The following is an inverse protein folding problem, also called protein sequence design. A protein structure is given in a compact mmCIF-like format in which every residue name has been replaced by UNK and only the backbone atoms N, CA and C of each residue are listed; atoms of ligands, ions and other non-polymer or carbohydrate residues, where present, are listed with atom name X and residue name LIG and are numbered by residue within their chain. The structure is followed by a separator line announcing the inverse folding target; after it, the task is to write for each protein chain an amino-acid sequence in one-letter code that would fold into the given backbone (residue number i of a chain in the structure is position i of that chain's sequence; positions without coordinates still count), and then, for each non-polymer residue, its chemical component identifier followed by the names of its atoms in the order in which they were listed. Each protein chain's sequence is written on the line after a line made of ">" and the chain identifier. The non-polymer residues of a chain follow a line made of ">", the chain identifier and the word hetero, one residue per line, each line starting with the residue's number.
data_IF_683905124123
#
_entry.id   IF_683905124123
#
_cell.length_a   1.000
_cell.length_b   1.000
_cell.length_c   1.000
_cell.angle_alpha   90.00
_cell.angle_beta   90.00
_cell.angle_gamma   90.00
#
_symmetry.space_group_name_H-M   'P 1'
#
loop_
_entity.id
_entity.type
_entity.pdbx_description
1 polymer ?
#
# COMPACT_ATOMS: atom_id res chain seq x y z
N UNK A 1 78.84 7.11 6.66
CA UNK A 1 78.43 6.80 7.79
C UNK A 1 76.85 7.38 7.06
N UNK A 2 75.72 6.68 7.17
CA UNK A 2 74.44 6.88 6.79
C UNK A 2 74.17 7.27 7.97
N UNK A 3 72.71 8.25 8.38
CA UNK A 3 71.42 7.21 9.03
C UNK A 3 70.54 7.41 7.76
N UNK A 4 69.90 6.08 7.82
CA UNK A 4 68.49 5.47 7.21
C UNK A 4 67.48 6.30 7.64
N UNK A 5 66.52 6.91 6.94
CA UNK A 5 65.83 7.78 7.48
C UNK A 5 64.13 6.52 7.56
N UNK A 6 63.60 6.55 8.95
CA UNK A 6 62.98 5.67 9.18
C UNK A 6 61.48 5.68 8.51
N UNK A 7 60.93 4.92 7.53
CA UNK A 7 59.54 5.29 7.00
C UNK A 7 58.93 4.94 7.95
N UNK A 8 58.00 5.32 9.23
CA UNK A 8 57.53 4.91 9.81
C UNK A 8 55.80 4.57 9.29
N UNK A 9 55.50 3.07 9.07
CA UNK A 9 53.90 2.64 8.04
C UNK A 9 52.96 2.94 9.40
N UNK A 10 52.11 3.78 9.65
CA UNK A 10 51.33 3.94 10.23
C UNK A 10 49.72 2.77 9.44
N UNK A 11 49.93 1.85 10.08
CA UNK A 11 48.67 0.87 9.77
C UNK A 11 47.65 1.43 10.33
N UNK A 12 46.71 2.19 9.31
CA UNK A 12 45.07 2.16 9.60
C UNK A 12 44.28 1.18 9.87
N UNK A 13 44.08 0.44 11.52
CA UNK A 13 43.01 -0.20 11.41
C UNK A 13 41.66 0.04 11.51
N UNK A 14 41.39 -0.11 10.05
CA UNK A 14 40.00 0.08 10.10
C UNK A 14 38.92 -1.26 10.42
N UNK A 15 38.75 -1.05 11.65
CA UNK A 15 37.96 -1.69 12.08
C UNK A 15 35.83 -1.70 11.56
N UNK A 16 36.14 -2.92 10.69
CA UNK A 16 34.45 -2.73 10.36
C UNK A 16 33.21 -2.70 11.35
N UNK A 17 32.70 -1.18 11.68
CA UNK A 17 31.99 -1.51 12.38
C UNK A 17 30.58 -1.93 11.78
N UNK A 18 30.24 -3.21 12.12
CA UNK A 18 29.10 -3.85 12.03
C UNK A 18 28.45 -2.99 12.66
N UNK A 19 27.62 -1.82 11.95
CA UNK A 19 26.42 -1.63 12.31
C UNK A 19 25.40 -2.75 12.40
N UNK A 20 25.14 -3.51 13.24
CA UNK A 20 24.17 -4.27 13.18
C UNK A 20 22.48 -3.70 13.28
N UNK A 21 21.89 -3.53 11.91
CA UNK A 21 20.85 -2.94 12.26
C UNK A 21 19.83 -2.75 13.58
N UNK A 22 19.67 -1.68 13.94
CA UNK A 22 18.88 -1.50 14.94
C UNK A 22 17.62 -2.16 14.67
N UNK A 23 17.51 -3.37 15.73
CA UNK A 23 16.13 -3.63 15.21
C UNK A 23 15.22 -2.74 15.79
N UNK A 24 14.52 -2.13 14.78
CA UNK A 24 13.42 -1.19 14.98
C UNK A 24 12.21 -1.72 16.02
N UNK A 25 12.43 -1.93 17.41
CA UNK A 25 10.94 -2.28 18.32
C UNK A 25 10.17 -1.29 17.82
N UNK A 26 9.21 -2.39 16.69
CA UNK A 26 8.06 -1.44 16.66
C UNK A 26 7.84 -0.50 17.76
N UNK A 27 8.09 0.83 17.78
CA UNK A 27 7.56 1.80 19.15
C UNK A 27 5.93 1.63 19.09
N UNK A 28 5.56 2.16 20.22
CA UNK A 28 4.21 2.03 20.36
C UNK A 28 3.70 3.06 19.26
N UNK A 29 2.62 2.37 18.66
CA UNK A 29 1.98 2.87 17.14
C UNK A 29 1.71 3.96 17.62
N UNK A 30 2.28 5.13 17.20
CA UNK A 30 2.04 6.68 17.25
C UNK A 30 0.21 7.15 17.05
N UNK A 31 -0.12 5.95 16.55
CA UNK A 31 -1.68 6.38 15.97
C UNK A 31 -2.62 5.61 17.23
N UNK A 32 -3.69 6.10 17.59
CA UNK A 32 -4.57 5.08 18.38
C UNK A 32 -4.81 3.94 17.98
N UNK A 33 -4.92 2.79 18.36
CA UNK A 33 -5.13 1.56 17.57
C UNK A 33 -6.59 0.87 17.05
N UNK A 34 -7.45 2.02 17.73
CA UNK A 34 -9.10 1.97 17.20
C UNK A 34 -9.77 2.74 16.04
N UNK A 35 -8.13 3.91 15.25
CA UNK A 35 -8.49 4.84 14.52
C UNK A 35 -8.11 4.76 13.81
N UNK A 36 -8.44 4.47 12.17
CA UNK A 36 -7.87 4.45 10.63
C UNK A 36 -6.45 5.89 10.47
N UNK A 37 -7.14 7.07 10.88
CA UNK A 37 -6.11 8.20 10.40
C UNK A 37 -6.21 8.51 12.48
N UNK A 38 -5.23 9.61 12.33
CA UNK A 38 -5.31 10.93 12.85
C UNK A 38 -6.00 11.85 12.80
N UNK A 39 -6.14 12.17 11.26
CA UNK A 39 -6.70 13.41 11.13
C UNK A 39 -8.52 13.23 11.12
N UNK A 40 -8.72 14.48 11.64
CA UNK A 40 -10.33 14.80 11.38
C UNK A 40 -10.88 14.58 10.39
N UNK A 41 -12.10 14.87 9.44
CA UNK A 41 -13.08 14.66 8.50
C UNK A 41 -12.22 16.20 8.18
N UNK A 42 -12.52 17.42 8.76
CA UNK A 42 -11.87 18.35 8.13
C UNK A 42 -10.89 18.89 7.69
N UNK A 43 -9.36 18.20 8.57
CA UNK A 43 -8.44 18.12 8.41
C UNK A 43 -7.93 17.45 7.04
N UNK A 44 -8.61 16.13 6.90
CA UNK A 44 -8.43 15.25 5.62
C UNK A 44 -9.39 15.79 3.99
N UNK A 45 -10.20 16.80 4.45
CA UNK A 45 -10.87 17.85 3.62
C UNK A 45 -9.64 18.62 3.22
N UNK A 46 -8.57 19.50 3.96
CA UNK A 46 -8.01 20.31 3.99
C UNK A 46 -6.89 20.03 3.55
N UNK A 47 -6.12 18.74 3.69
CA UNK A 47 -5.49 17.77 3.11
C UNK A 47 -5.18 17.51 1.68
N UNK A 48 -6.77 16.64 1.39
CA UNK A 48 -7.16 16.56 0.35
C UNK A 48 -6.74 17.84 -0.57
N UNK A 49 -7.39 18.98 -0.91
CA UNK A 49 -7.66 20.24 -1.63
C UNK A 49 -6.27 20.70 -1.55
N UNK A 50 -5.29 20.83 -0.48
CA UNK A 50 -3.88 21.24 -0.35
C UNK A 50 -3.25 20.20 -1.61
N UNK A 51 -3.18 18.90 -1.78
CA UNK A 51 -2.85 17.72 -2.43
C UNK A 51 -3.43 18.00 -3.94
N UNK A 52 -4.55 18.52 -3.83
CA UNK A 52 -5.35 18.32 -5.24
C UNK A 52 -4.43 19.72 -5.81
N UNK A 53 -4.24 21.30 -5.37
CA UNK A 53 -3.61 22.46 -5.84
C UNK A 53 -1.80 22.30 -5.93
N UNK A 54 -1.02 21.29 -5.25
CA UNK A 54 0.34 20.94 -5.28
C UNK A 54 0.69 20.31 -6.81
N UNK A 55 1.70 21.53 -7.20
CA UNK A 55 1.99 21.42 -8.47
C UNK A 55 3.29 20.66 -8.89
N UNK A 56 4.08 20.51 -7.60
CA UNK A 56 5.30 19.44 -7.83
C UNK A 56 5.38 18.41 -6.53
N UNK A 57 6.02 17.83 -6.16
CA UNK A 57 6.06 16.33 -6.10
C UNK A 57 6.64 17.04 -4.98
N UNK A 58 7.71 17.77 -4.61
CA UNK A 58 8.37 18.75 -3.27
C UNK A 58 7.19 19.48 -2.47
N UNK A 59 6.73 20.29 -3.25
CA UNK A 59 4.80 20.99 -2.55
C UNK A 59 4.17 19.49 -1.80
N UNK A 60 3.86 18.07 -2.41
CA UNK A 60 2.75 17.11 -2.08
C UNK A 60 3.72 16.48 -1.09
N UNK A 61 5.08 16.19 -1.07
CA UNK A 61 5.99 15.80 0.21
C UNK A 61 5.84 16.66 1.59
N UNK A 62 5.98 18.12 1.50
CA UNK A 62 5.62 19.04 2.32
C UNK A 62 4.21 19.22 2.74
N UNK A 63 3.55 18.46 2.09
CA UNK A 63 2.05 18.59 2.52
C UNK A 63 2.06 16.92 3.66
N UNK A 64 2.24 15.88 2.86
CA UNK A 64 2.42 14.61 3.77
C UNK A 64 3.18 14.73 4.88
N UNK A 65 4.25 15.16 4.79
CA UNK A 65 4.69 14.97 6.01
C UNK A 65 5.68 16.39 6.38
N UNK A 66 4.82 17.41 6.88
CA UNK A 66 5.12 18.64 7.36
C UNK A 66 6.45 18.20 8.89
N UNK A 67 6.48 17.32 9.27
CA UNK A 67 7.33 17.31 10.63
C UNK A 67 8.50 15.82 10.22
N UNK A 68 9.07 15.94 9.11
CA UNK A 68 9.86 14.63 8.45
C UNK A 68 10.85 14.20 10.15
N UNK A 69 10.78 12.93 10.15
CA UNK A 69 10.99 11.95 9.64
C UNK A 69 9.46 11.54 10.22
N UNK A 70 8.10 12.33 10.92
CA UNK A 70 7.26 11.73 11.19
C UNK A 70 6.34 11.74 10.18
N UNK A 71 5.58 10.48 9.79
CA UNK A 71 4.55 10.22 9.12
C UNK A 71 3.27 10.03 9.08
N UNK A 72 2.96 10.60 10.39
CA UNK A 72 1.52 10.28 11.39
C UNK A 72 0.43 10.82 10.34
N UNK A 73 0.82 12.17 9.50
CA UNK A 73 -0.22 12.52 8.87
C UNK A 73 -0.48 11.66 7.52
N UNK A 74 -0.20 11.30 7.55
CA UNK A 74 -0.16 10.16 6.20
C UNK A 74 -0.20 8.61 6.20
N UNK A 75 -0.01 8.54 7.48
CA UNK A 75 -0.33 6.99 8.26
C UNK A 75 -1.74 6.44 8.12
N UNK A 76 -2.14 5.94 7.20
CA UNK A 76 -3.73 4.80 7.00
C UNK A 76 -3.17 3.59 8.25
N UNK A 77 -4.46 3.13 9.17
CA UNK A 77 -3.95 1.77 9.54
C UNK A 77 -5.36 0.99 9.36
N UNK A 78 -5.35 -0.18 8.70
CA UNK A 78 -6.04 -1.21 8.74
C UNK A 78 -5.88 -1.74 10.37
N UNK A 79 -7.62 -1.36 10.67
CA UNK A 79 -7.59 -1.98 12.33
C UNK A 79 -7.59 -3.37 12.53
N UNK A 80 -7.28 -4.33 12.99
CA UNK A 80 -7.34 -5.84 13.54
C UNK A 80 -8.26 -5.73 13.96
N UNK A 81 -9.51 -6.40 13.76
CA UNK A 81 -10.83 -6.33 14.24
C UNK A 81 -11.42 -8.30 14.30
N UNK A 82 -11.89 -8.16 15.39
CA UNK A 82 -12.65 -9.73 15.30
C UNK A 82 -14.05 -9.61 14.63
N UNK A 83 -13.99 -10.55 13.87
CA UNK A 83 -15.47 -10.20 12.85
C UNK A 83 -16.75 -10.85 13.97
N UNK A 84 -18.01 -10.23 14.67
CA UNK A 84 -18.54 -10.59 15.13
C UNK A 84 -19.86 -11.04 14.24
N UNK A 85 -20.58 -12.07 15.01
CA UNK A 85 -22.23 -12.02 14.47
C UNK A 85 -22.66 -10.73 14.89
N UNK A 86 -23.72 -11.03 13.77
CA UNK A 86 -24.51 -11.44 12.25
C UNK A 86 -23.53 -11.68 11.28
N UNK A 87 -22.62 -10.84 11.01
CA UNK A 87 -21.72 -10.26 9.83
C UNK A 87 -20.98 -11.37 9.61
N UNK A 88 -20.37 -11.97 8.21
CA UNK A 88 -19.87 -12.99 8.35
C UNK A 88 -18.43 -12.29 7.78
N UNK A 89 -17.74 -11.07 7.52
CA UNK A 89 -16.89 -10.26 7.23
C UNK A 89 -17.42 -9.11 7.54
N UNK A 90 -15.98 -8.30 7.54
CA UNK A 90 -15.46 -6.56 7.86
C UNK A 90 -14.41 -6.27 6.63
N UNK A 91 -14.90 -5.30 6.21
CA UNK A 91 -13.54 -4.58 5.49
C UNK A 91 -13.29 -3.40 5.98
N UNK A 92 -12.11 -2.98 6.13
CA UNK A 92 -11.27 -1.71 6.08
C UNK A 92 -11.24 -0.65 4.96
N UNK A 93 -11.39 0.05 3.97
CA UNK A 93 -11.10 0.71 3.03
C UNK A 93 -10.76 1.99 3.12
N UNK A 94 -9.49 1.83 2.31
CA UNK A 94 -8.87 3.23 2.14
C UNK A 94 -9.30 4.07 0.93
N UNK A 95 -9.34 4.93 0.73
CA UNK A 95 -9.46 6.10 -0.30
C UNK A 95 -9.48 7.27 -0.70
N UNK A 96 -9.09 7.91 -1.45
CA UNK A 96 -8.96 9.34 -1.35
C UNK A 96 -9.53 9.97 -0.04
N UNK A 97 -11.16 9.69 0.26
CA UNK A 97 -11.70 10.07 1.13
C UNK A 97 -11.11 10.27 2.51
N UNK A 98 -10.46 9.16 3.12
CA UNK A 98 -9.82 8.96 4.30
C UNK A 98 -8.65 9.03 4.41
N UNK A 99 -8.03 8.49 3.10
CA UNK A 99 -5.95 8.34 3.19
C UNK A 99 -5.76 9.32 1.98
N UNK A 100 -5.96 10.41 1.74
CA UNK A 100 -5.87 11.48 0.55
C UNK A 100 -4.37 11.38 0.26
N UNK A 101 -3.53 10.64 0.85
CA UNK A 101 -2.10 10.42 -0.29
C UNK A 101 -2.06 9.53 -1.81
N UNK A 102 -3.13 8.79 -1.38
CA UNK A 102 -3.96 7.79 -2.72
C UNK A 102 -3.67 8.53 -3.73
N UNK A 103 -4.40 10.31 -3.84
CA UNK A 103 -4.68 10.53 -4.54
C UNK A 103 -3.93 11.14 -5.75
N UNK A 104 -2.49 10.45 -5.82
CA UNK A 104 -1.73 10.83 -7.07
C UNK A 104 -1.37 9.48 -7.62
N UNK A 105 -1.69 8.82 -6.65
CA UNK A 105 -1.46 7.16 -7.64
C UNK A 105 -2.62 6.25 -8.04
N UNK A 106 -3.79 6.81 -8.07
CA UNK A 106 -4.74 6.18 -8.76
C UNK A 106 -5.14 4.66 -7.89
N UNK A 107 -5.15 4.81 -7.10
CA UNK A 107 -5.19 3.30 -6.35
C UNK A 107 -6.37 3.50 -4.92
N UNK A 108 -6.84 2.60 -4.80
CA UNK A 108 -8.18 2.31 -3.58
C UNK A 108 -6.84 1.33 -2.78
N UNK A 109 -7.05 0.86 -1.31
CA UNK A 109 -6.54 -0.43 -0.54
C UNK A 109 -7.67 -1.19 0.33
N UNK A 110 -8.06 -1.73 0.58
CA UNK A 110 -8.72 -2.56 1.54
C UNK A 110 -7.83 -3.87 2.25
N UNK A 111 -8.10 -4.04 3.46
CA UNK A 111 -8.26 -5.17 4.36
C UNK A 111 -9.30 -5.49 4.49
N UNK A 112 -10.08 -7.17 4.09
CA UNK A 112 -10.84 -7.22 4.30
C UNK A 112 -10.88 -8.80 5.55
N UNK A 113 -11.62 -9.10 6.44
CA UNK A 113 -11.70 -10.48 6.86
C UNK A 113 -12.92 -10.95 6.81
N UNK A 114 -12.70 -11.95 6.81
CA UNK A 114 -13.95 -12.59 6.30
C UNK A 114 -13.90 -14.22 7.12
N UNK A 115 -14.69 -14.11 7.96
CA UNK A 115 -14.79 -15.50 8.82
C UNK A 115 -15.13 -17.02 8.39
N UNK A 116 -15.48 -18.09 9.03
CA UNK A 116 -15.74 -19.11 8.32
C UNK A 116 -17.12 -19.05 7.66
N UNK A 117 -17.26 -19.66 6.63
CA UNK A 117 -19.16 -19.19 5.63
C UNK A 117 -18.91 -17.89 5.61
N UNK A 118 -18.67 -16.70 5.57
CA UNK A 118 -18.28 -15.84 5.13
C UNK A 118 -18.56 -15.86 3.88
N UNK A 119 -19.21 -14.50 3.38
CA UNK A 119 -19.04 -14.25 1.93
C UNK A 119 -18.67 -12.82 1.51
N UNK A 120 -17.61 -12.50 0.74
CA UNK A 120 -17.78 -10.82 0.26
C UNK A 120 -18.79 -11.14 -1.19
N UNK A 121 -20.27 -10.65 -0.87
CA UNK A 121 -21.29 -10.06 -1.64
C UNK A 121 -20.85 -9.61 -2.92
N UNK A 122 -21.80 -10.71 -3.87
CA UNK A 122 -21.59 -10.14 -5.19
C UNK A 122 -21.41 -8.70 -5.53
N UNK A 123 -20.63 -8.40 -6.52
CA UNK A 123 -20.22 -7.12 -6.43
C UNK A 123 -19.50 -6.31 -7.67
N UNK A 124 -19.68 -5.18 -8.57
CA UNK A 124 -18.32 -4.81 -9.27
C UNK A 124 -17.85 -3.84 -8.81
N UNK A 125 -16.95 -3.30 -9.53
CA UNK A 125 -16.53 -1.91 -9.61
C UNK A 125 -16.70 -1.15 -10.85
N UNK A 126 -17.36 0.18 -11.09
CA UNK A 126 -17.45 0.39 -12.23
C UNK A 126 -16.74 1.39 -12.42
N UNK A 127 -15.35 1.41 -11.71
CA UNK A 127 -14.23 2.48 -12.53
C UNK A 127 -12.72 2.11 -11.90
N UNK A 128 -12.75 0.83 -11.23
CA UNK A 128 -11.70 0.03 -10.89
C UNK A 128 -11.23 -1.45 -11.20
N UNK A 129 -10.16 -1.77 -11.00
CA UNK A 129 -9.90 -3.19 -11.54
C UNK A 129 -9.49 -3.39 -10.09
N UNK A 130 -9.44 -5.09 -9.40
CA UNK A 130 -9.68 -5.10 -8.35
C UNK A 130 -8.19 -6.28 -7.95
N UNK A 131 -7.19 -6.04 -7.75
CA UNK A 131 -5.82 -6.75 -7.24
C UNK A 131 -6.27 -7.42 -6.08
N UNK A 132 -6.05 -8.75 -5.24
CA UNK A 132 -6.80 -9.32 -4.09
C UNK A 132 -5.23 -10.50 -3.86
N UNK A 133 -4.85 -10.34 -2.68
CA UNK A 133 -3.80 -11.17 -2.50
C UNK A 133 -4.16 -11.91 -1.01
N UNK A 134 -4.26 -12.71 -0.50
CA UNK A 134 -4.77 -13.66 0.45
C UNK A 134 -3.48 -13.77 1.80
N UNK A 135 -3.52 -12.99 2.82
CA UNK A 135 -2.46 -13.09 3.27
C UNK A 135 -2.56 -13.84 4.67
N UNK A 136 -3.49 -14.65 4.80
CA UNK A 136 -3.93 -15.47 5.80
C UNK A 136 -5.14 -15.98 5.81
N UNK A 137 -5.20 -17.61 5.43
CA UNK A 137 -6.08 -18.39 5.18
C UNK A 137 -6.12 -19.37 4.14
N UNK A 138 -7.53 -19.24 3.64
CA UNK A 138 -7.82 -19.83 2.24
C UNK A 138 -9.28 -19.13 1.56
N UNK A 139 -9.15 -18.72 0.59
CA UNK A 139 -10.57 -17.65 -0.01
C UNK A 139 -10.58 -18.66 -1.28
N UNK A 140 -12.12 -19.09 -1.52
CA UNK A 140 -12.36 -19.16 -3.09
C UNK A 140 -12.82 -18.15 -4.15
N UNK A 141 -12.03 -18.41 -4.72
CA UNK A 141 -12.56 -16.80 -5.55
C UNK A 141 -13.06 -16.77 -6.97
N UNK A 142 -14.08 -16.55 -7.42
CA UNK A 142 -15.31 -16.77 -8.43
C UNK A 142 -15.27 -15.19 -9.07
N UNK A 143 -14.76 -14.95 -10.25
CA UNK A 143 -14.76 -13.76 -11.27
C UNK A 143 -15.95 -14.17 -12.05
N UNK A 144 -17.15 -12.98 -12.68
CA UNK A 144 -18.02 -13.43 -13.39
C UNK A 144 -17.26 -12.23 -14.57
N UNK A 145 -16.84 -12.90 -15.37
CA UNK A 145 -16.28 -12.57 -16.87
C UNK A 145 -17.70 -12.21 -18.12
N UNK A 146 -17.86 -11.34 -18.46
CA UNK A 146 -18.55 -10.97 -19.52
C UNK A 146 -18.14 -11.72 -20.52
N UNK A 147 -18.90 -12.40 -21.54
CA UNK A 147 -18.63 -13.26 -22.98
C UNK A 147 -17.92 -12.54 -23.74
N UNK A 148 -16.79 -12.46 -23.52
CA UNK A 148 -15.66 -11.53 -24.42
C UNK A 148 -16.00 -12.00 -26.19
N UNK A 149 -16.36 -11.00 -26.99
CA UNK A 149 -15.86 -10.84 -28.55
C UNK A 149 -15.05 -10.46 -28.60
N UNK A 150 -13.92 -9.91 -27.78
CA UNK A 150 -12.87 -9.32 -28.04
C UNK A 150 -13.13 -7.52 -28.04
N UNK A 151 -12.09 -7.28 -27.23
CA UNK A 151 -11.31 -5.96 -27.21
C UNK A 151 -10.96 -5.91 -28.93
N UNK A 152 -11.71 -4.94 -29.59
CA UNK A 152 -11.20 -4.79 -31.18
C UNK A 152 -11.39 -6.15 -32.15
N UNK A 153 -12.36 -6.61 -32.29
CA UNK A 153 -13.25 -7.22 -33.56
C UNK A 153 -12.92 -6.19 -34.47
N UNK A 154 -11.80 -6.34 -35.34
CA UNK A 154 -11.59 -5.52 -36.47
C UNK A 154 -11.81 -6.64 -37.59
N UNK A 155 -13.03 -5.95 -38.39
CA UNK A 155 -13.15 -6.66 -39.46
C UNK A 155 -12.19 -7.05 -40.60
N UNK A 156 -11.70 -8.47 -40.80
CA UNK A 156 -10.48 -8.54 -41.33
C UNK A 156 -9.29 -9.33 -40.51
N UNK A 157 -9.23 -9.05 -39.35
CA UNK A 157 -8.48 -9.43 -37.99
C UNK A 157 -8.29 -10.79 -37.98
N UNK A 158 -7.20 -11.42 -36.87
CA UNK A 158 -7.33 -12.51 -36.37
C UNK A 158 -8.43 -12.83 -35.56
N UNK A 159 -8.80 -14.36 -35.72
CA UNK A 159 -9.66 -14.67 -34.43
C UNK A 159 -8.99 -14.91 -33.16
N UNK A 160 -10.54 -13.52 -32.19
CA UNK A 160 -10.13 -13.06 -31.27
C UNK A 160 -9.91 -14.57 -29.98
N UNK A 161 -9.13 -14.46 -29.32
CA UNK A 161 -9.24 -15.41 -27.94
C UNK A 161 -10.26 -15.38 -27.48
N UNK A 162 -11.03 -16.37 -27.41
CA UNK A 162 -12.51 -16.49 -26.18
C UNK A 162 -11.50 -17.77 -25.18
N UNK A 163 -12.09 -16.75 -24.32
CA UNK A 163 -11.77 -17.19 -22.52
C UNK A 163 -10.92 -16.42 -21.91
N UNK A 164 -11.16 -16.90 -20.76
CA UNK A 164 -10.16 -15.97 -19.49
C UNK A 164 -8.66 -15.97 -20.03
N UNK A 165 -7.83 -14.68 -19.47
CA UNK A 165 -6.46 -14.83 -20.24
C UNK A 165 -5.73 -15.83 -18.90
N UNK A 166 -5.01 -16.43 -19.19
CA UNK A 166 -3.80 -17.06 -17.82
C UNK A 166 -3.41 -15.83 -17.45
N UNK A 167 -4.14 -15.57 -16.03
CA UNK A 167 -2.97 -13.98 -15.64
C UNK A 167 -1.82 -14.61 -14.08
N UNK A 168 -1.67 -15.67 -14.43
CA UNK A 168 -0.72 -16.44 -13.75
C UNK A 168 -0.31 -17.80 -14.01
N UNK A 169 0.87 -17.82 -14.44
CA UNK A 169 1.42 -19.01 -14.89
C UNK A 169 2.43 -19.31 -13.63
N UNK A 170 1.78 -20.55 -13.29
CA UNK A 170 2.71 -21.37 -11.66
C UNK A 170 3.66 -21.98 -12.07
#
# INVERSE_FOLDING_TARGET
>A
MRPLASFLLTLLSATPTLTTPLASSLTKREINPNTVNILTPDQLTTQRTALLLAQSEEAREAILFPNPPSAANDTFQFLNNTVLAPTGGTVYLSTVANFPALGATGLGAAVGFVNPCGLNTPHWHPRANEFLTVVQGTLLGVVLLESESGFGSVVGGEAVVKGPYTQVEI
#
